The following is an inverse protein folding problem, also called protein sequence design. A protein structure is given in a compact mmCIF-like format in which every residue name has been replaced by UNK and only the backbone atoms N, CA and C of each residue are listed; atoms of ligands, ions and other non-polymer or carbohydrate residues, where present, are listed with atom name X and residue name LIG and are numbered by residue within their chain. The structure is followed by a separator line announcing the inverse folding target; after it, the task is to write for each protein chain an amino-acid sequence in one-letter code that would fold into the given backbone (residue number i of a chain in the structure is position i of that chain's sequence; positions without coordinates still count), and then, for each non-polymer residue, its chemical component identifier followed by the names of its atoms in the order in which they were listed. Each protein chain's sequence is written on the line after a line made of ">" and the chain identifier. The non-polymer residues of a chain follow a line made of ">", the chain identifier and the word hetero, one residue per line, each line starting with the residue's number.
data_IF_278162644300
#
_entry.id   IF_278162644300
#
_cell.length_a   1.000
_cell.length_b   1.000
_cell.length_c   1.000
_cell.angle_alpha   90.00
_cell.angle_beta   90.00
_cell.angle_gamma   90.00
#
_symmetry.space_group_name_H-M   'P 1'
#
loop_
_entity.id
_entity.type
_entity.pdbx_description
1 polymer ?
#
# COMPACT_ATOMS: atom_id res chain seq x y z
N UNK A 1 -14.06 -6.10 12.90
CA UNK A 1 -15.41 -6.01 12.47
C UNK A 1 -15.52 -6.95 10.97
N UNK A 2 -16.52 -7.61 11.38
CA UNK A 2 -17.06 -8.63 10.19
C UNK A 2 -17.36 -7.77 8.65
N UNK A 3 -17.32 -8.18 7.44
CA UNK A 3 -18.05 -7.64 6.58
C UNK A 3 -19.19 -7.88 5.99
N UNK A 4 -19.70 -7.59 5.30
CA UNK A 4 -21.57 -7.69 4.58
C UNK A 4 -21.66 -8.69 4.24
N UNK A 5 -22.24 -10.30 4.67
CA UNK A 5 -22.55 -10.86 4.43
C UNK A 5 -22.83 -11.34 2.72
N UNK A 6 -23.38 -10.18 1.86
CA UNK A 6 -23.57 -10.41 0.42
C UNK A 6 -22.26 -10.48 -0.23
N UNK A 7 -20.86 -9.73 0.32
CA UNK A 7 -19.45 -9.87 -0.47
C UNK A 7 -19.24 -11.40 -0.29
N UNK A 8 -19.76 -12.35 0.36
CA UNK A 8 -19.08 -13.80 0.31
C UNK A 8 -18.62 -14.13 -0.92
N UNK A 9 -20.12 -13.82 -1.84
CA UNK A 9 -19.73 -14.62 -3.01
C UNK A 9 -19.14 -14.23 -3.76
N UNK A 10 -18.83 -12.62 -3.58
CA UNK A 10 -17.94 -11.72 -4.53
C UNK A 10 -16.45 -12.39 -4.15
N UNK A 11 -16.04 -12.27 -2.91
CA UNK A 11 -14.73 -12.42 -2.18
C UNK A 11 -14.20 -14.33 -2.63
N UNK A 12 -15.34 -15.11 -2.51
CA UNK A 12 -15.29 -16.69 -3.48
C UNK A 12 -14.98 -16.52 -4.77
N UNK A 13 -15.36 -16.13 -5.35
CA UNK A 13 -14.83 -16.31 -6.59
C UNK A 13 -14.00 -15.73 -7.27
N UNK A 14 -13.34 -14.32 -6.85
CA UNK A 14 -12.03 -13.01 -6.62
C UNK A 14 -10.88 -14.84 -6.34
N UNK A 15 -11.12 -15.24 -5.76
CA UNK A 15 -9.82 -16.42 -5.23
C UNK A 15 -10.41 -17.56 -6.26
N UNK A 16 -11.00 -17.97 -7.20
CA UNK A 16 -11.53 -18.75 -7.52
C UNK A 16 -12.08 -20.08 -7.07
N UNK A 17 -12.69 -19.89 -5.93
CA UNK A 17 -13.28 -20.65 -4.76
C UNK A 17 -14.74 -21.36 -5.50
N UNK A 18 -14.86 -22.61 -5.05
CA UNK A 18 -16.16 -23.10 -5.34
C UNK A 18 -17.06 -23.32 -4.04
N UNK A 19 -18.62 -22.64 -3.93
CA UNK A 19 -19.34 -22.89 -3.15
C UNK A 19 -19.08 -24.70 -2.48
N UNK A 20 -18.98 -25.78 -3.14
CA UNK A 20 -18.50 -27.30 -2.08
C UNK A 20 -17.54 -26.62 -1.46
N UNK A 21 -16.02 -26.19 -2.05
CA UNK A 21 -15.03 -26.02 -1.40
C UNK A 21 -14.46 -25.04 -0.12
N UNK A 22 -16.10 -24.39 -0.40
CA UNK A 22 -16.03 -23.49 1.33
C UNK A 22 -16.80 -23.52 1.82
N UNK A 23 -17.96 -24.39 1.63
CA UNK A 23 -18.22 -25.17 2.69
C UNK A 23 -17.59 -26.53 3.05
N UNK A 24 -16.82 -27.18 2.72
CA UNK A 24 -15.87 -28.15 3.53
C UNK A 24 -14.82 -27.58 4.04
N UNK A 25 -14.41 -26.34 3.90
CA UNK A 25 -13.49 -25.97 4.29
C UNK A 25 -13.77 -25.39 5.58
N UNK A 26 -15.30 -24.58 5.78
CA UNK A 26 -15.85 -23.73 6.73
C UNK A 26 -16.50 -24.75 7.99
N UNK A 27 -16.90 -26.21 7.72
CA UNK A 27 -17.46 -27.25 8.03
C UNK A 27 -19.44 -27.33 8.14
N UNK A 28 -19.62 -26.33 7.05
CA UNK A 28 -21.25 -26.12 6.94
C UNK A 28 -21.47 -26.94 5.76
N UNK A 29 -23.23 -27.17 5.40
CA UNK A 29 -23.75 -27.67 3.91
C UNK A 29 -23.01 -26.73 2.85
N UNK A 30 -22.95 -27.10 1.58
CA UNK A 30 -23.34 -26.09 0.12
C UNK A 30 -24.41 -25.50 -0.20
N UNK A 31 -25.56 -26.46 0.75
CA UNK A 31 -26.66 -25.91 0.92
C UNK A 31 -27.17 -24.51 1.34
N UNK A 32 -26.32 -24.20 2.83
CA UNK A 32 -26.35 -23.13 3.52
C UNK A 32 -25.01 -22.12 2.96
N UNK A 33 -24.31 -22.11 2.29
CA UNK A 33 -23.20 -21.44 1.74
C UNK A 33 -24.43 -21.02 0.55
N UNK A 34 -25.02 -21.46 -0.28
CA UNK A 34 -25.92 -20.64 -1.25
C UNK A 34 -26.63 -20.00 -0.74
N UNK A 35 -27.49 -20.70 0.31
CA UNK A 35 -28.41 -19.90 1.01
C UNK A 35 -28.25 -18.76 2.05
N UNK A 36 -26.74 -18.82 2.10
CA UNK A 36 -26.52 -16.97 2.52
C UNK A 36 -25.94 -16.29 1.07
N UNK A 37 -25.22 -16.79 0.39
CA UNK A 37 -24.94 -15.86 -0.74
C UNK A 37 -26.03 -15.25 -1.69
N UNK A 38 -27.13 -16.17 -1.44
CA UNK A 38 -28.66 -15.89 -2.26
C UNK A 38 -29.28 -14.85 -0.93
N UNK A 39 -28.75 -14.73 -0.16
CA UNK A 39 -29.38 -13.83 0.65
C UNK A 39 -30.94 -14.47 1.56
N UNK A 40 -31.14 -15.95 1.21
CA UNK A 40 -32.04 -16.62 1.92
C UNK A 40 -32.24 -17.09 3.60
N UNK A 41 -30.79 -17.07 3.43
CA UNK A 41 -30.56 -17.22 5.21
C UNK A 41 -29.35 -16.17 6.00
N UNK A 42 -29.69 -15.98 7.47
CA UNK A 42 -28.53 -15.17 7.95
C UNK A 42 -27.83 -16.38 8.76
N UNK A 43 -26.63 -16.71 8.87
CA UNK A 43 -25.91 -17.56 9.83
C UNK A 43 -25.84 -16.97 10.83
N UNK A 44 -25.55 -18.00 12.16
CA UNK A 44 -24.64 -17.07 13.50
C UNK A 44 -23.31 -16.70 13.06
N UNK A 45 -23.21 -15.86 14.13
CA UNK A 45 -21.81 -14.80 13.82
C UNK A 45 -20.63 -15.68 13.62
N UNK A 46 -20.51 -17.18 14.47
CA UNK A 46 -19.63 -17.35 14.55
C UNK A 46 -19.30 -18.38 13.05
N UNK A 47 -20.00 -18.73 12.36
CA UNK A 47 -20.52 -19.26 11.27
C UNK A 47 -20.17 -18.46 9.88
N UNK A 48 -20.54 -16.94 10.31
CA UNK A 48 -19.85 -16.23 9.44
C UNK A 48 -18.82 -15.61 9.20
N UNK A 49 -18.20 -15.49 10.53
CA UNK A 49 -16.65 -15.78 10.86
C UNK A 49 -15.82 -16.74 10.67
N UNK A 50 -16.09 -17.89 10.76
CA UNK A 50 -15.60 -18.97 9.86
C UNK A 50 -15.75 -19.34 8.90
N UNK A 51 -16.84 -18.59 8.24
CA UNK A 51 -16.42 -18.27 6.42
C UNK A 51 -15.49 -16.94 5.85
N UNK A 52 -15.38 -15.84 6.70
CA UNK A 52 -14.55 -14.83 6.20
C UNK A 52 -12.98 -15.19 6.58
N UNK A 53 -12.76 -15.85 7.65
CA UNK A 53 -11.28 -16.12 8.09
C UNK A 53 -10.76 -17.46 6.95
N UNK A 54 -11.62 -17.99 6.60
CA UNK A 54 -11.21 -19.34 5.72
C UNK A 54 -10.62 -18.29 4.38
N UNK A 55 -11.74 -17.33 3.79
CA UNK A 55 -11.55 -16.35 2.73
C UNK A 55 -10.61 -15.88 2.43
N UNK A 56 -10.08 -15.08 3.58
CA UNK A 56 -9.10 -13.99 4.10
C UNK A 56 -7.60 -14.80 4.01
N UNK A 57 -7.57 -15.94 4.53
CA UNK A 57 -6.70 -16.84 5.13
C UNK A 57 -6.53 -17.36 3.17
N UNK A 58 -7.11 -17.91 2.50
CA UNK A 58 -6.93 -17.89 0.86
C UNK A 58 -6.84 -17.14 0.06
N UNK A 59 -6.95 -15.65 0.66
CA UNK A 59 -6.95 -14.45 -0.20
C UNK A 59 -5.82 -13.93 -0.13
N UNK A 60 -5.26 -14.46 1.20
CA UNK A 60 -3.34 -13.69 1.64
C UNK A 60 -2.66 -14.72 1.08
N UNK A 61 -2.69 -15.90 0.33
CA UNK A 61 -1.69 -16.29 0.14
C UNK A 61 -1.64 -16.85 -1.33
N UNK A 62 -2.70 -16.23 -1.87
CA UNK A 62 -2.39 -15.48 -3.04
C UNK A 62 -2.57 -14.18 -3.84
N UNK A 63 -2.67 -13.06 -2.89
CA UNK A 63 -2.17 -11.57 -2.93
C UNK A 63 -1.03 -11.46 -3.14
N UNK A 64 -0.78 -10.49 -4.61
CA UNK A 64 0.62 -9.74 -4.29
C UNK A 64 0.81 -8.58 -3.48
N UNK A 65 2.42 -8.80 -2.39
CA UNK A 65 2.33 -7.91 -1.42
C UNK A 65 2.55 -6.63 -2.00
N UNK A 66 2.56 -5.81 -1.38
CA UNK A 66 3.70 -4.65 -1.81
C UNK A 66 4.74 -4.98 -1.66
N UNK A 67 5.43 -5.37 -1.25
CA UNK A 67 7.11 -5.99 -1.76
C UNK A 67 7.07 -6.82 -2.85
N UNK A 68 6.01 -7.15 -2.82
CA UNK A 68 6.48 -7.89 -4.62
C UNK A 68 6.38 -6.79 -6.00
N UNK A 69 6.03 -5.55 -5.59
CA UNK A 69 5.94 -5.04 -6.43
C UNK A 69 6.94 -3.64 -6.52
N UNK A 70 7.32 -3.44 -5.47
CA UNK A 70 8.11 -2.53 -5.20
C UNK A 70 9.61 -2.48 -5.58
N UNK A 71 10.17 -1.13 -6.21
CA UNK A 71 11.18 -0.92 -6.32
C UNK A 71 12.21 -1.26 -5.64
N UNK A 72 13.10 -2.84 -5.77
CA UNK A 72 14.46 -3.37 -4.96
C UNK A 72 15.23 -2.43 -4.86
N UNK A 73 15.79 -1.47 -5.52
CA UNK A 73 16.83 -0.27 -5.83
C UNK A 73 15.86 1.02 -5.97
N UNK A 74 16.35 1.37 -4.49
CA UNK A 74 15.66 2.53 -4.18
C UNK A 74 16.75 3.61 -4.25
N UNK A 75 16.19 4.93 -5.28
CA UNK A 75 17.11 5.82 -5.04
C UNK A 75 17.03 7.11 -3.88
N UNK A 76 18.31 7.36 -3.47
CA UNK A 76 18.26 7.96 -2.21
C UNK A 76 18.97 9.29 -2.66
N UNK A 77 18.42 10.59 -1.42
CA UNK A 77 19.40 11.70 -1.22
C UNK A 77 19.81 11.60 0.29
N UNK A 78 20.90 12.24 0.46
CA UNK A 78 20.85 12.53 1.87
C UNK A 78 20.83 13.97 2.32
N UNK A 79 20.37 14.24 3.77
CA UNK A 79 20.35 14.99 4.27
C UNK A 79 21.34 16.30 4.06
N UNK A 80 22.84 16.11 3.93
CA UNK A 80 23.55 17.33 3.46
C UNK A 80 23.35 17.38 1.91
N UNK A 81 22.73 16.95 0.92
CA UNK A 81 22.64 17.38 -0.47
C UNK A 81 21.85 18.54 -0.60
N UNK A 82 22.13 19.08 -1.65
CA UNK A 82 21.23 20.54 -1.94
C UNK A 82 20.46 20.06 -2.71
N UNK A 83 18.90 21.64 -2.76
CA UNK A 83 18.09 21.81 -3.49
C UNK A 83 18.32 20.87 -4.94
N UNK A 84 19.51 21.99 -5.45
CA UNK A 84 19.94 21.22 -6.75
C UNK A 84 20.10 19.89 -7.11
N UNK A 85 20.60 19.46 -6.64
CA UNK A 85 21.13 17.76 -6.16
C UNK A 85 19.78 17.15 -6.43
N UNK A 86 18.82 17.40 -5.26
CA UNK A 86 17.41 17.00 -5.64
C UNK A 86 16.64 17.07 -7.14
N UNK A 87 16.62 18.24 -7.54
CA UNK A 87 16.12 18.83 -9.19
C UNK A 87 16.40 18.08 -10.00
N UNK A 88 18.01 17.39 -10.04
CA UNK A 88 18.66 17.14 -11.25
C UNK A 88 18.38 15.32 -10.90
N UNK A 89 18.81 14.77 -9.88
CA UNK A 89 18.24 13.70 -9.82
C UNK A 89 17.40 13.36 -10.10
N UNK A 90 16.11 13.94 -9.80
CA UNK A 90 14.46 13.85 -10.15
C UNK A 90 14.35 13.87 -11.81
N UNK A 91 15.08 14.72 -12.31
CA UNK A 91 15.00 15.11 -13.80
C UNK A 91 16.13 13.86 -14.50
N UNK A 92 16.67 13.65 -13.74
CA UNK A 92 17.97 12.61 -14.66
C UNK A 92 16.94 11.11 -14.41
N UNK A 93 16.54 11.03 -13.48
CA UNK A 93 15.73 9.27 -13.71
C UNK A 93 14.52 9.15 -13.74
N UNK A 94 13.60 10.56 -13.92
CA UNK A 94 12.32 10.74 -14.58
C UNK A 94 11.10 10.54 -13.13
N UNK A 95 11.62 11.32 -11.95
CA UNK A 95 11.22 10.77 -10.62
C UNK A 95 10.45 11.89 -10.20
N UNK A 96 9.52 11.69 -9.39
CA UNK A 96 8.60 13.26 -8.47
C UNK A 96 8.71 13.14 -7.10
N UNK A 97 9.73 11.93 -6.55
CA UNK A 97 9.72 12.29 -5.43
C UNK A 97 11.27 11.21 -4.84
N UNK A 98 11.64 11.56 -3.93
CA UNK A 98 13.06 10.52 -3.61
C UNK A 98 13.14 10.81 -1.54
N UNK A 99 13.39 9.83 -1.25
CA UNK A 99 13.32 9.67 0.16
C UNK A 99 14.85 10.12 0.48
N UNK A 100 14.86 11.02 1.57
CA UNK A 100 16.17 11.45 1.92
C UNK A 100 16.88 10.74 3.61
N UNK A 101 18.19 10.29 3.52
CA UNK A 101 18.20 9.61 4.63
C UNK A 101 19.61 10.08 5.13
N UNK A 102 19.54 9.31 5.96
CA UNK A 102 21.22 9.55 6.73
C UNK A 102 21.65 8.36 7.35
N UNK A 103 22.57 7.78 6.69
CA UNK A 103 23.36 6.50 6.60
C UNK A 103 22.09 5.42 6.30
N UNK A 104 21.69 4.86 7.29
CA UNK A 104 20.26 3.88 7.22
C UNK A 104 19.00 3.90 7.85
N UNK A 105 19.09 4.85 8.19
CA UNK A 105 17.57 5.85 8.29
C UNK A 105 17.19 6.65 7.58
N UNK A 106 15.51 7.09 7.43
CA UNK A 106 14.46 7.68 6.49
C UNK A 106 14.60 8.78 7.48
N UNK A 107 14.73 9.68 6.95
CA UNK A 107 14.77 11.19 7.81
C UNK A 107 13.67 11.93 7.10
N UNK A 108 13.20 11.75 6.23
CA UNK A 108 12.23 12.19 5.58
C UNK A 108 11.85 12.22 3.77
N UNK A 109 11.13 12.99 3.01
CA UNK A 109 10.62 12.39 1.44
C UNK A 109 11.02 13.89 1.39
N UNK A 110 11.45 14.12 -0.36
CA UNK A 110 11.57 15.11 -0.97
C UNK A 110 11.14 15.32 -2.65
N UNK A 111 9.63 16.34 -2.52
CA UNK A 111 8.87 16.06 -3.72
C UNK A 111 8.91 16.90 -4.50
N UNK A 112 8.93 16.93 -5.85
CA UNK A 112 8.60 18.21 -6.59
C UNK A 112 7.62 19.18 -6.39
N UNK A 113 6.15 19.16 -5.45
CA UNK A 113 5.84 19.98 -5.70
C UNK A 113 6.32 20.64 -4.43
N UNK A 114 7.39 19.64 -3.49
CA UNK A 114 7.61 20.75 -1.98
C UNK A 114 8.91 21.59 -2.95
N UNK A 115 10.06 21.40 -3.63
CA UNK A 115 10.76 21.57 -4.52
C UNK A 115 10.06 23.60 -5.22
N UNK A 116 9.24 23.31 -5.47
CA UNK A 116 8.32 23.90 -6.82
C UNK A 116 8.28 25.26 -5.43
N UNK A 117 7.58 24.62 -4.39
CA UNK A 117 7.39 25.93 -3.10
C UNK A 117 8.83 26.98 -3.10
N UNK A 118 10.05 26.26 -3.15
CA UNK A 118 11.26 26.56 -2.95
C UNK A 118 12.24 27.07 -4.06
N UNK A 119 11.64 27.08 -5.33
CA UNK A 119 11.93 27.38 -6.27
C UNK A 119 11.16 28.94 -6.77
N UNK A 120 10.29 29.51 -6.07
CA UNK A 120 9.54 30.84 -6.53
C UNK A 120 10.77 32.21 -5.55
N UNK A 121 11.12 31.48 -4.45
CA UNK A 121 11.99 32.62 -3.93
C UNK A 121 13.08 32.27 -3.83
N UNK A 122 13.81 31.83 -4.81
CA UNK A 122 15.18 31.15 -4.71
C UNK A 122 15.80 31.48 -6.16
N UNK A 123 16.99 31.92 -6.42
CA UNK A 123 17.77 31.86 -7.67
C UNK A 123 18.76 30.51 -7.44
N UNK A 124 19.74 30.15 -8.79
CA UNK A 124 20.57 29.07 -8.63
C UNK A 124 21.44 28.82 -7.92
N UNK A 125 22.11 30.08 -7.54
CA UNK A 125 22.82 30.49 -6.15
C UNK A 125 22.61 30.06 -5.01
N UNK A 126 21.08 30.27 -4.74
CA UNK A 126 20.61 29.94 -3.79
C UNK A 126 20.45 28.46 -3.00
N UNK A 127 19.97 27.94 -4.76
CA UNK A 127 19.50 26.54 -4.30
C UNK A 127 20.28 25.34 -4.66
N UNK A 128 21.70 25.77 -4.77
CA UNK A 128 23.29 25.21 -4.30
C UNK A 128 23.35 25.03 -2.96
N UNK A 129 23.25 25.79 -2.16
CA UNK A 129 23.20 26.55 -0.60
C UNK A 129 22.18 25.56 0.31
N UNK A 130 20.87 25.36 -0.36
CA UNK A 130 20.07 24.81 0.41
C UNK A 130 19.93 23.62 0.58
N UNK A 131 20.45 23.23 2.01
CA UNK A 131 20.25 21.54 2.52
C UNK A 131 19.17 20.86 2.62
N UNK A 132 19.07 19.69 1.88
CA UNK A 132 17.56 18.96 1.85
C UNK A 132 17.09 18.49 3.75
N UNK A 133 18.01 18.96 4.42
CA UNK A 133 17.79 18.87 6.06
C UNK A 133 16.60 19.80 6.06
N UNK A 134 17.03 21.09 5.45
CA UNK A 134 15.93 22.24 5.74
C UNK A 134 14.62 22.55 5.00
N UNK A 135 14.37 21.48 4.10
CA UNK A 135 13.42 21.98 3.00
C UNK A 135 12.69 20.48 3.10
N UNK A 136 12.81 19.38 3.25
CA UNK A 136 12.44 18.45 3.09
C UNK A 136 10.96 18.01 4.20
N UNK A 137 10.50 17.08 3.38
CA UNK A 137 9.11 16.87 4.27
C UNK A 137 9.08 15.83 5.41
N UNK A 138 8.71 15.43 6.34
CA UNK A 138 9.17 14.57 7.29
C UNK A 138 8.69 13.09 7.17
N UNK A 139 9.53 12.35 7.60
CA UNK A 139 9.00 11.22 7.28
C UNK A 139 7.40 10.65 7.25
N UNK A 140 7.11 10.05 6.19
CA UNK A 140 5.91 9.09 6.21
C UNK A 140 5.19 8.32 7.19
N UNK A 141 4.24 8.20 7.66
CA UNK A 141 4.00 7.23 8.61
C UNK A 141 4.10 5.96 7.98
N UNK A 142 4.08 4.90 9.22
CA UNK A 142 4.45 3.32 8.96
C UNK A 142 3.49 2.67 9.70
#
# INVERSE_FOLDING_TARGET
>A
MLPRLESIKQARQKIGLTQQKLASLTGVSTSMINQIESGRCQPSYATARKIFEVLWSLESQSAMKAGDICSKEIVKLKTSDTLNDAIKKMQDLSISQVPVFEGTEVMGVVTEDGIVKHLIDNDETQRKKIRLSEIMDPRPPL
#
